data_IF_860985562513
#
_entry.id   IF_860985562513
#
_cell.length_a   1.000
_cell.length_b   1.000
_cell.length_c   1.000
_cell.angle_alpha   90.00
_cell.angle_beta   90.00
_cell.angle_gamma   90.00
#
_symmetry.space_group_name_H-M   'P 1'
#
loop_
_entity.id
_entity.type
_entity.pdbx_description
1 polymer ?
#
# COMPACT_ATOMS: atom_id res chain seq x y z
N UNK A 1 -16.04 -9.14 -18.04
CA UNK A 1 -14.73 -7.80 -18.35
C UNK A 1 -13.72 -8.85 -18.27
N UNK A 2 -13.18 -8.77 -19.89
CA UNK A 2 -12.15 -10.04 -20.04
C UNK A 2 -10.53 -9.65 -19.30
N UNK A 3 -9.43 -10.45 -19.28
CA UNK A 3 -8.54 -10.08 -18.53
C UNK A 3 -7.73 -9.11 -19.12
N UNK A 4 -7.40 -8.95 -20.22
CA UNK A 4 -6.95 -7.68 -20.88
C UNK A 4 -7.27 -6.48 -20.42
N UNK A 5 -8.43 -6.49 -20.67
CA UNK A 5 -9.57 -5.03 -20.08
C UNK A 5 -9.66 -4.29 -18.74
N UNK A 6 -9.29 -5.37 -17.59
CA UNK A 6 -8.87 -5.38 -16.38
C UNK A 6 -7.42 -4.48 -16.43
N UNK A 7 -6.59 -5.41 -17.33
CA UNK A 7 -5.22 -5.09 -16.98
C UNK A 7 -5.07 -3.59 -17.73
N UNK A 8 -5.80 -3.11 -18.84
CA UNK A 8 -6.06 -1.93 -19.30
C UNK A 8 -6.47 -0.54 -18.65
N UNK A 9 -7.52 -1.01 -17.93
CA UNK A 9 -8.10 -0.01 -16.99
C UNK A 9 -7.14 0.00 -16.42
N UNK A 10 -6.84 -0.92 -15.20
CA UNK A 10 -5.61 -0.57 -13.92
C UNK A 10 -4.35 0.31 -14.25
N UNK A 11 -4.06 -0.41 -15.78
CA UNK A 11 -2.89 0.54 -16.18
C UNK A 11 -3.32 2.28 -16.56
N UNK A 12 -2.00 2.73 -17.13
CA UNK A 12 -2.93 4.11 -18.17
C UNK A 12 -3.09 3.78 -19.13
N UNK A 13 -4.22 4.64 -19.73
CA UNK A 13 -5.03 4.46 -20.60
C UNK A 13 -4.94 6.01 -21.27
N UNK A 14 -4.51 6.46 -22.49
CA UNK A 14 -4.57 7.37 -22.68
C UNK A 14 -5.24 7.74 -24.24
N UNK A 15 -6.30 8.74 -24.19
CA UNK A 15 -6.99 8.91 -25.48
C UNK A 15 -6.80 10.21 -26.09
N UNK A 16 -6.64 10.97 -27.08
CA UNK A 16 -6.81 11.64 -27.77
C UNK A 16 -7.93 12.72 -28.19
N UNK A 17 -8.27 13.83 -27.68
CA UNK A 17 -9.32 14.97 -27.58
C UNK A 17 -9.54 14.79 -29.38
N UNK A 18 -11.00 15.01 -29.37
CA UNK A 18 -11.63 15.80 -30.95
C UNK A 18 -10.92 16.93 -30.53
N UNK A 19 -10.42 17.65 -31.33
CA UNK A 19 -10.00 19.17 -31.91
C UNK A 19 -8.78 19.53 -31.01
N UNK A 20 -8.05 18.93 -30.06
CA UNK A 20 -6.65 19.16 -29.58
C UNK A 20 -5.81 17.86 -29.23
N UNK A 21 -4.21 18.13 -30.02
CA UNK A 21 -3.71 17.67 -29.97
C UNK A 21 -3.21 16.67 -28.37
N UNK A 22 -4.37 16.92 -26.88
CA UNK A 22 -3.94 16.91 -25.79
C UNK A 22 -4.52 15.51 -25.90
N UNK A 23 -3.87 14.54 -24.69
CA UNK A 23 -3.86 13.31 -24.19
C UNK A 23 -4.74 13.15 -22.64
N UNK A 24 -5.65 12.76 -22.88
CA UNK A 24 -6.59 12.46 -21.47
C UNK A 24 -6.07 10.95 -21.13
N UNK A 25 -5.30 10.92 -19.83
CA UNK A 25 -5.62 9.52 -18.67
C UNK A 25 -7.43 8.97 -18.30
N UNK A 26 -7.80 8.04 -18.97
CA UNK A 26 -8.60 7.84 -18.58
C UNK A 26 -8.66 6.58 -17.57
N UNK A 27 -7.71 6.01 -17.28
CA UNK A 27 -7.21 4.58 -16.80
C UNK A 27 -7.04 4.94 -14.71
N UNK A 28 -7.09 4.00 -14.36
CA UNK A 28 -7.11 4.12 -12.96
C UNK A 28 -5.88 4.55 -12.26
N UNK A 29 -4.49 4.05 -13.26
CA UNK A 29 -3.29 4.27 -12.97
C UNK A 29 -3.01 3.40 -11.62
N UNK A 30 -3.34 2.19 -11.30
CA UNK A 30 -2.90 1.78 -9.91
C UNK A 30 -1.90 0.59 -10.59
N UNK A 31 -1.37 0.22 -11.39
CA UNK A 31 -0.62 -0.09 -11.77
C UNK A 31 0.52 0.64 -12.81
N UNK A 32 1.62 0.51 -12.95
CA UNK A 32 2.66 1.08 -13.86
C UNK A 32 4.25 0.02 -14.08
N UNK A 33 3.96 -1.16 -15.48
CA UNK A 33 4.67 -1.88 -15.92
C UNK A 33 5.57 -1.41 -16.49
N UNK A 34 5.86 -0.04 -17.16
CA UNK A 34 6.77 0.35 -17.84
C UNK A 34 8.02 1.04 -16.81
N UNK A 35 7.27 1.38 -15.81
CA UNK A 35 8.25 2.21 -14.28
C UNK A 35 8.47 1.31 -13.52
N UNK A 36 7.96 0.44 -13.52
CA UNK A 36 8.29 -1.10 -12.02
C UNK A 36 7.07 -0.23 -10.67
N UNK A 37 6.40 0.34 -10.92
CA UNK A 37 5.92 1.34 -10.11
C UNK A 37 4.47 0.29 -9.81
N UNK A 38 4.24 0.26 -7.97
CA UNK A 38 2.73 -0.13 -7.49
C UNK A 38 2.27 1.36 -6.70
N UNK A 39 0.67 1.12 -6.92
CA UNK A 39 0.20 2.09 -5.84
C UNK A 39 0.12 1.22 -4.64
N UNK A 40 0.84 1.55 -3.37
CA UNK A 40 0.23 0.83 -1.86
C UNK A 40 -0.97 1.50 -1.83
N UNK A 41 -1.48 -0.47 -0.70
CA UNK A 41 -2.89 -0.66 -0.72
C UNK A 41 -3.61 -0.76 -1.50
N UNK A 42 -3.40 -0.86 -2.95
CA UNK A 42 -4.19 -0.83 -3.87
C UNK A 42 -3.74 -2.19 -4.69
N UNK A 43 -2.69 -2.28 -4.96
CA UNK A 43 -1.85 -3.38 -6.17
C UNK A 43 -0.43 -3.76 -5.64
N UNK A 44 -0.44 -5.10 -5.86
CA UNK A 44 1.11 -6.02 -5.35
C UNK A 44 1.30 -6.57 -6.56
N UNK A 45 2.71 -6.90 -6.95
CA UNK A 45 3.35 -7.40 -8.25
C UNK A 45 3.53 -8.71 -7.42
N UNK A 46 3.02 -9.79 -7.81
CA UNK A 46 3.90 -11.07 -7.49
C UNK A 46 5.20 -11.75 -8.48
N UNK A 47 5.15 -12.52 -8.54
CA UNK A 47 6.50 -12.94 -9.48
C UNK A 47 6.11 -12.79 -10.77
N UNK A 48 4.56 -13.38 -11.58
CA UNK A 48 4.22 -12.97 -12.66
C UNK A 48 3.00 -12.28 -12.58
N UNK A 49 2.18 -11.99 -11.73
CA UNK A 49 0.51 -12.01 -11.43
C UNK A 49 0.34 -10.55 -10.76
N UNK A 50 -0.50 -9.42 -11.53
CA UNK A 50 -0.77 -8.54 -10.36
C UNK A 50 -2.27 -8.53 -9.63
N UNK A 51 -2.02 -8.48 -8.11
CA UNK A 51 -2.98 -9.20 -7.44
C UNK A 51 -3.47 -7.82 -6.84
N UNK A 52 -4.56 -7.63 -6.60
CA UNK A 52 -5.40 -6.25 -6.79
C UNK A 52 -6.02 -6.33 -4.88
N UNK A 53 -5.96 -5.74 -4.23
CA UNK A 53 -6.97 -5.51 -2.66
C UNK A 53 -7.90 -5.55 -2.88
N UNK A 54 -8.74 -5.38 -1.70
CA UNK A 54 -10.20 -5.20 -2.04
C UNK A 54 -10.65 -3.78 -1.89
N UNK A 55 -9.89 -2.69 -1.61
CA UNK A 55 -9.92 -1.11 -1.60
C UNK A 55 -9.74 -0.78 -3.40
N UNK A 56 -9.25 -1.78 -4.16
CA UNK A 56 -8.85 -1.55 -5.58
C UNK A 56 -10.31 -2.54 -6.49
N UNK A 57 -10.20 -3.71 -5.49
CA UNK A 57 -12.05 -4.08 -6.40
C UNK A 57 -12.87 -3.51 -6.12
N UNK A 58 -13.29 -2.71 -4.77
CA UNK A 58 -13.90 -1.61 -5.16
C UNK A 58 -14.22 -0.54 -5.66
N UNK A 59 -12.50 0.18 -5.89
CA UNK A 59 -12.51 1.61 -7.02
C UNK A 59 -12.89 0.72 -8.17
N UNK A 60 -12.56 -0.36 -9.11
CA UNK A 60 -13.00 -0.96 -9.85
C UNK A 60 -14.23 -0.91 -10.32
N UNK A 61 -15.00 -1.59 -9.10
CA UNK A 61 -16.62 -1.73 -9.18
C UNK A 61 -17.19 -0.64 -9.51
N UNK A 62 -16.92 0.27 -8.79
CA UNK A 62 -17.21 2.22 -9.07
C UNK A 62 -17.30 2.53 -10.20
N UNK A 63 -15.74 2.52 -10.96
CA UNK A 63 -15.35 3.14 -11.59
C UNK A 63 -16.28 2.23 -13.06
N UNK A 64 -16.90 0.61 -13.08
CA UNK A 64 -17.23 0.13 -13.55
C UNK A 64 -19.37 0.60 -13.77
N UNK A 65 -19.69 0.64 -12.89
CA UNK A 65 -20.94 1.55 -12.73
C UNK A 65 -20.98 2.66 -13.20
N UNK A 66 -19.90 3.60 -13.10
CA UNK A 66 -20.20 5.29 -13.60
C UNK A 66 -19.59 5.37 -15.00
N UNK A 67 -18.40 4.17 -15.71
CA UNK A 67 -18.47 4.40 -17.04
C UNK A 67 -18.38 3.01 -18.05
N UNK A 68 -19.83 2.48 -17.67
CA UNK A 68 -19.55 1.42 -18.71
C UNK A 68 -19.86 1.61 -19.95
N UNK A 69 -19.73 2.68 -20.72
CA UNK A 69 -19.37 3.18 -22.08
C UNK A 69 -17.81 2.50 -22.44
N UNK A 70 -17.05 2.72 -21.70
CA UNK A 70 -15.17 3.40 -21.41
C UNK A 70 -15.11 1.25 -21.25
N UNK A 71 -16.10 0.25 -20.36
CA UNK A 71 -15.48 -0.81 -20.43
C UNK A 71 -16.27 -1.71 -21.52
N UNK A 72 -17.40 -1.59 -22.03
CA UNK A 72 -17.63 -2.53 -22.72
C UNK A 72 -16.49 -1.80 -24.62
N UNK A 73 -16.03 -0.43 -24.50
CA UNK A 73 -15.72 -0.42 -26.08
C UNK A 73 -13.93 -1.13 -25.57
N UNK A 74 -13.91 -0.86 -24.32
CA UNK A 74 -12.48 -1.67 -24.05
C UNK A 74 -12.69 -3.46 -23.99
N UNK A 75 -13.71 -4.18 -24.02
CA UNK A 75 -13.76 -5.17 -24.03
C UNK A 75 -13.99 -5.73 -25.67
N UNK A 76 -14.54 -4.97 -26.33
CA UNK A 76 -14.41 -5.10 -27.51
C UNK A 76 -13.37 -4.62 -28.66
N UNK A 77 -12.44 -3.94 -28.38
CA UNK A 77 -10.97 -3.20 -29.02
C UNK A 77 -9.98 -4.06 -29.13
N UNK A 78 -10.37 -5.52 -28.37
CA UNK A 78 -9.78 -6.29 -28.65
C UNK A 78 -7.69 -6.32 -29.24
N UNK A 79 -6.72 -5.78 -29.09
CA UNK A 79 -5.71 -5.40 -29.49
C UNK A 79 -5.26 -3.89 -30.56
N UNK A 80 -6.32 -3.25 -30.75
CA UNK A 80 -6.39 -1.96 -31.89
C UNK A 80 -6.12 -1.09 -30.18
N UNK A 81 -5.09 -0.26 -30.27
CA UNK A 81 -4.98 1.21 -29.48
C UNK A 81 -5.83 2.16 -30.00
N UNK A 82 -7.34 2.20 -29.14
CA UNK A 82 -8.80 2.61 -29.26
C UNK A 82 -7.75 3.98 -29.02
N UNK A 83 -7.34 5.28 -29.95
CA UNK A 83 -6.57 6.28 -29.75
C UNK A 83 -7.42 7.70 -29.14
N UNK A 84 -8.82 7.50 -30.34
CA UNK A 84 -9.54 8.52 -30.26
C UNK A 84 -10.53 8.96 -29.59
N UNK A 85 -11.08 9.88 -28.55
CA UNK A 85 -12.13 9.60 -27.65
C UNK A 85 -13.50 9.43 -28.31
N UNK A 86 -13.66 10.13 -29.63
CA UNK A 86 -15.09 9.77 -30.24
C UNK A 86 -15.22 8.67 -30.54
N UNK A 87 -14.16 7.78 -30.29
CA UNK A 87 -14.63 6.19 -30.47
C UNK A 87 -15.45 5.65 -28.90
N UNK A 88 -15.54 6.76 -27.70
CA UNK A 88 -15.42 6.09 -26.46
C UNK A 88 -16.85 6.96 -26.20
N UNK A 89 -16.90 8.17 -26.78
CA UNK A 89 -18.15 9.02 -26.34
C UNK A 89 -18.61 9.71 -27.66
N UNK A 90 -20.01 8.97 -28.12
CA UNK A 90 -20.63 9.36 -29.40
C UNK A 90 -21.66 10.20 -29.01
N UNK A 91 -22.21 10.67 -27.69
CA UNK A 91 -23.15 11.38 -27.78
C UNK A 91 -23.06 12.68 -26.61
N UNK A 92 -22.05 12.46 -25.73
CA UNK A 92 -22.12 14.06 -24.63
C UNK A 92 -19.96 13.78 -24.28
N UNK A 93 -19.16 14.30 -25.29
CA UNK A 93 -18.26 14.13 -25.63
C UNK A 93 -17.67 15.01 -24.34
N UNK A 94 -17.78 16.19 -24.42
CA UNK A 94 -17.44 16.96 -23.30
C UNK A 94 -17.51 16.99 -22.01
N UNK A 95 -18.84 16.66 -21.60
CA UNK A 95 -19.22 16.22 -20.27
C UNK A 95 -18.60 15.33 -19.95
N UNK A 96 -18.75 13.65 -20.67
CA UNK A 96 -18.23 12.75 -19.75
C UNK A 96 -16.69 13.20 -19.68
N UNK A 97 -15.97 13.74 -20.71
CA UNK A 97 -14.47 13.96 -20.36
C UNK A 97 -14.27 14.63 -19.13
N UNK A 98 -15.19 15.64 -18.79
CA UNK A 98 -14.77 16.32 -17.47
C UNK A 98 -14.88 15.66 -16.71
N UNK A 99 -15.92 15.00 -16.74
CA UNK A 99 -16.44 13.94 -15.26
C UNK A 99 -15.19 12.73 -15.06
N UNK A 100 -14.77 12.40 -16.15
CA UNK A 100 -13.71 11.18 -16.01
C UNK A 100 -12.32 12.24 -15.54
N UNK A 101 -12.05 12.96 -15.94
CA UNK A 101 -11.07 14.02 -15.68
C UNK A 101 -11.04 14.48 -13.95
N UNK A 102 -12.18 14.91 -13.77
CA UNK A 102 -12.68 14.76 -12.05
C UNK A 102 -12.22 13.53 -11.43
N UNK A 103 -12.62 12.69 -12.09
CA UNK A 103 -12.43 11.66 -10.94
C UNK A 103 -11.63 10.82 -10.76
N UNK A 104 -10.11 10.79 -11.88
CA UNK A 104 -8.88 10.48 -12.15
C UNK A 104 -7.97 11.51 -11.05
N UNK A 105 -8.42 12.73 -11.16
CA UNK A 105 -8.08 13.76 -10.82
C UNK A 105 -8.39 13.48 -8.81
N UNK A 106 -9.36 13.02 -8.44
CA UNK A 106 -9.29 13.03 -7.26
C UNK A 106 -8.71 11.39 -6.89
N UNK A 107 -9.02 10.81 -7.60
CA UNK A 107 -7.53 9.91 -6.93
C UNK A 107 -6.52 9.67 -7.20
N UNK A 108 -5.80 10.76 -8.09
CA UNK A 108 -4.78 10.96 -7.63
C UNK A 108 -4.06 11.54 -6.68
N UNK A 109 -5.18 12.59 -5.80
CA UNK A 109 -4.79 13.33 -4.72
C UNK A 109 -4.85 12.19 -3.57
N UNK A 110 -5.81 11.13 -3.92
CA UNK A 110 -6.23 10.06 -2.82
C UNK A 110 -4.72 9.33 -2.57
N UNK A 111 -4.00 8.90 -3.71
CA UNK A 111 -2.91 8.01 -4.23
C UNK A 111 -1.34 9.10 -3.28
N UNK A 112 -1.84 10.03 -3.50
CA UNK A 112 -0.06 11.36 -3.31
C UNK A 112 -0.56 11.54 -1.73
N UNK A 113 -1.96 11.39 -0.99
CA UNK A 113 -1.85 11.53 0.53
C UNK A 113 -1.28 10.12 1.41
N UNK A 114 -1.04 9.17 0.47
CA UNK A 114 -1.05 7.69 1.07
C UNK A 114 0.72 7.88 1.21
N UNK A 115 0.99 8.18 0.09
CA UNK A 115 2.67 7.90 -0.20
C UNK A 115 3.24 9.21 0.70
N UNK A 116 2.65 10.31 0.97
CA UNK A 116 2.91 11.33 1.93
C UNK A 116 2.81 11.01 3.50
N UNK A 117 2.23 9.96 3.74
CA UNK A 117 1.75 9.94 5.14
C UNK A 117 3.08 8.63 5.30
N UNK A 118 3.09 7.52 4.36
CA UNK A 118 4.06 6.47 3.98
C UNK A 118 5.72 7.05 4.34
N UNK A 119 6.02 8.55 3.61
CA UNK A 119 7.12 8.83 3.96
C UNK A 119 7.79 9.71 5.00
N UNK A 120 6.23 10.09 5.71
CA UNK A 120 6.17 10.88 7.26
C UNK A 120 6.40 9.64 8.08
N UNK A 121 5.86 8.49 8.08
CA UNK A 121 6.51 7.49 9.14
C UNK A 121 7.28 6.62 8.82
N UNK A 122 8.41 6.77 7.48
CA UNK A 122 9.85 6.24 7.34
C UNK A 122 10.55 7.33 8.43
N UNK A 123 10.67 8.42 7.52
CA UNK A 123 11.45 9.37 8.05
C UNK A 123 11.33 9.72 9.98
N UNK A 124 10.42 9.45 10.31
CA UNK A 124 10.21 9.35 12.01
C UNK A 124 11.08 8.09 12.68
N UNK A 125 11.46 7.14 11.90
CA UNK A 125 12.02 5.98 11.94
C UNK A 125 13.64 5.99 12.13
N UNK A 126 14.33 7.15 11.94
CA UNK A 126 15.27 7.51 11.66
C UNK A 126 15.93 7.12 12.78
N UNK A 127 17.15 6.87 13.26
CA UNK A 127 17.80 6.38 14.74
C UNK A 127 18.60 7.16 15.35
N UNK A 128 18.79 8.03 14.45
CA UNK A 128 20.11 9.18 14.52
C UNK A 128 20.14 10.36 15.63
N UNK A 129 18.60 10.47 15.94
CA UNK A 129 18.19 11.46 17.28
C UNK A 129 18.13 10.45 18.38
N UNK A 130 18.77 9.42 18.55
CA UNK A 130 18.82 8.86 20.23
C UNK A 130 19.80 10.19 21.25
N UNK A 131 18.66 9.97 21.64
CA UNK A 131 19.35 11.58 22.86
C UNK A 131 19.70 10.43 24.12
N UNK A 132 20.99 11.09 24.67
CA UNK A 132 20.88 10.35 25.95
C UNK A 132 20.75 10.72 27.13
N UNK A 133 20.11 10.54 27.74
CA UNK A 133 19.40 10.82 29.08
C UNK A 133 19.89 10.13 30.28
N UNK A 134 20.89 11.00 30.88
CA UNK A 134 20.94 10.94 32.14
C UNK A 134 20.13 11.03 33.56
N UNK A 135 19.32 9.76 33.91
CA UNK A 135 18.32 9.59 34.89
C UNK A 135 18.73 9.15 36.20
N UNK A 136 18.93 10.30 37.53
CA UNK A 136 19.26 9.65 38.54
C UNK A 136 18.38 9.12 39.42
N UNK A 137 18.25 8.74 40.66
CA UNK A 137 17.66 8.28 41.82
C UNK A 137 16.20 7.35 41.11
N UNK A 138 16.10 6.49 40.30
CA UNK A 138 15.67 5.64 40.08
C UNK A 138 14.85 4.48 41.22
N UNK A 139 14.02 3.93 41.56
CA UNK A 139 14.01 3.10 42.35
C UNK A 139 14.42 1.73 41.53
N UNK A 140 15.27 1.00 42.38
CA UNK A 140 15.74 -0.72 42.04
C UNK A 140 14.38 -1.39 41.44
N UNK A 141 13.41 -1.27 41.56
CA UNK A 141 12.24 -2.20 41.69
C UNK A 141 11.49 -1.70 40.38
N UNK A 142 12.06 -0.92 39.52
CA UNK A 142 11.10 -0.11 38.28
C UNK A 142 12.39 -0.41 37.00
N UNK A 143 12.96 -0.93 37.45
CA UNK A 143 14.32 -1.22 36.70
C UNK A 143 14.08 -2.76 36.28
N UNK A 144 14.24 -3.78 35.02
CA UNK A 144 13.65 -4.67 34.66
C UNK A 144 15.03 -4.73 34.37
N UNK A 145 15.49 -6.34 34.74
CA UNK A 145 16.69 -7.16 34.36
C UNK A 145 16.69 -8.06 33.51
N UNK A 146 17.17 -8.33 31.96
CA UNK A 146 17.05 -8.63 30.99
C UNK A 146 16.79 -10.44 31.35
N UNK A 147 17.88 -10.53 32.33
CA UNK A 147 17.84 -11.73 32.84
C UNK A 147 16.51 -12.27 33.34
N UNK A 148 15.63 -11.75 33.92
CA UNK A 148 14.32 -11.19 34.62
C UNK A 148 12.74 -11.28 33.97
N UNK A 149 13.46 -11.01 32.51
CA UNK A 149 12.13 -10.81 31.54
C UNK A 149 11.41 -11.57 31.52
N UNK A 150 11.42 -13.30 31.54
CA UNK A 150 10.98 -15.01 31.72
C UNK A 150 9.95 -14.57 32.81
N UNK A 151 10.11 -13.97 34.17
CA UNK A 151 9.64 -14.14 34.92
C UNK A 151 8.73 -12.96 35.33
N UNK A 152 9.32 -12.15 35.29
CA UNK A 152 8.85 -10.66 35.62
C UNK A 152 6.82 -10.22 34.19
N UNK A 153 7.54 -10.65 32.99
CA UNK A 153 6.83 -10.48 32.13
C UNK A 153 5.40 -12.10 31.49
N UNK A 154 5.69 -12.37 32.55
CA UNK A 154 4.45 -13.95 32.32
C UNK A 154 3.06 -12.98 32.67
N UNK A 155 2.12 -13.60 31.10
CA UNK A 155 1.11 -12.91 31.53
C UNK A 155 0.29 -11.41 30.91
N UNK A 156 1.75 -11.13 30.20
CA UNK A 156 0.87 -9.35 29.78
C UNK A 156 -0.08 -10.12 28.90
N UNK A 157 -1.14 -9.00 28.64
CA UNK A 157 -2.02 -9.20 26.96
C UNK A 157 -1.22 -8.36 26.23
N UNK A 158 -1.29 -8.70 24.98
CA UNK A 158 -0.79 -8.42 23.57
C UNK A 158 -2.13 -8.35 22.80
N UNK A 159 -2.36 -7.00 22.07
CA UNK A 159 -3.43 -6.69 21.56
C UNK A 159 -2.78 -6.43 19.73
N UNK A 160 -3.64 -6.94 18.74
CA UNK A 160 -2.81 -6.04 17.13
C UNK A 160 -2.39 -4.50 16.69
N UNK A 161 -1.19 -4.81 16.62
CA UNK A 161 -0.67 -3.03 16.64
C UNK A 161 -0.53 -2.86 17.86
N UNK A 162 -0.52 -3.72 18.63
CA UNK A 162 0.54 -3.13 19.81
C UNK A 162 2.26 -2.78 19.35
N UNK A 163 2.72 -1.39 20.04
CA UNK A 163 4.36 -1.71 19.63
C UNK A 163 4.74 -2.29 21.29
N UNK A 164 5.74 -3.08 20.89
CA UNK A 164 6.95 -4.12 21.47
C UNK A 164 8.34 -3.73 21.48
N UNK A 165 8.65 -4.48 22.30
CA UNK A 165 10.74 -4.07 22.08
C UNK A 165 10.92 -5.72 22.71
N UNK A 166 11.90 -6.10 22.00
CA UNK A 166 12.84 -6.98 22.85
C UNK A 166 13.38 -6.82 23.78
N UNK A 167 13.40 -7.72 24.69
CA UNK A 167 13.66 -7.62 26.54
C UNK A 167 14.77 -8.47 26.67
N UNK A 168 14.53 -10.09 26.38
CA UNK A 168 15.35 -11.04 26.78
C UNK A 168 17.23 -10.91 25.62
N UNK A 169 18.11 -10.98 26.53
CA UNK A 169 19.32 -11.02 25.88
C UNK A 169 19.46 -12.08 25.44
N UNK A 170 18.74 -12.98 25.31
CA UNK A 170 18.75 -14.48 24.43
C UNK A 170 17.94 -14.36 23.36
N UNK A 171 18.53 -15.22 21.85
CA UNK A 171 17.73 -15.56 20.79
C UNK A 171 18.50 -14.62 19.54
N UNK A 172 17.73 -14.94 18.48
CA UNK A 172 18.00 -14.26 17.28
C UNK A 172 18.01 -13.07 17.49
N UNK A 173 16.43 -12.49 18.13
CA UNK A 173 16.72 -11.02 18.23
C UNK A 173 17.02 -10.26 18.81
N UNK A 174 17.75 -9.06 18.46
CA UNK A 174 18.38 -8.15 18.88
C UNK A 174 17.76 -7.71 20.12
N UNK A 175 18.61 -7.59 21.74
CA UNK A 175 18.24 -6.83 22.69
C UNK A 175 17.23 -5.54 22.09
N UNK A 176 16.35 -4.88 22.94
CA UNK A 176 15.72 -3.65 22.44
C UNK A 176 15.28 -3.35 20.79
N UNK A 177 15.39 -4.59 20.14
CA UNK A 177 14.64 -4.19 18.87
C UNK A 177 13.00 -4.33 19.29
N UNK A 178 12.63 -2.97 18.31
CA UNK A 178 11.27 -2.68 18.75
C UNK A 178 10.39 -3.13 17.12
N UNK A 179 9.29 -3.20 17.43
CA UNK A 179 8.21 -3.73 16.72
C UNK A 179 6.91 -3.77 16.73
N UNK A 180 6.51 -3.89 15.92
CA UNK A 180 4.39 -4.08 16.06
C UNK A 180 3.94 -5.86 15.71
N UNK A 181 3.22 -5.98 16.89
CA UNK A 181 2.62 -7.20 16.58
C UNK A 181 1.50 -7.28 15.55
N UNK A 182 1.77 -8.19 14.84
CA UNK A 182 0.57 -8.57 13.23
C UNK A 182 -0.15 -9.67 13.66
N UNK A 183 0.20 -10.51 14.86
CA UNK A 183 -0.34 -11.82 14.87
C UNK A 183 -0.46 -12.33 16.36
N UNK A 184 -1.35 -12.89 17.06
CA UNK A 184 -1.69 -13.92 18.72
C UNK A 184 -1.93 -14.85 18.25
N UNK A 185 -1.19 -16.20 18.58
CA UNK A 185 -1.46 -17.16 18.44
C UNK A 185 -1.17 -17.52 20.26
N UNK A 186 -2.19 -17.91 20.86
CA UNK A 186 -2.50 -18.66 22.03
C UNK A 186 -0.86 -18.69 23.10
N UNK A 187 0.48 -18.98 22.01
CA UNK A 187 1.57 -18.95 23.03
C UNK A 187 2.38 -18.26 22.28
N UNK A 188 2.02 -17.63 21.37
CA UNK A 188 3.08 -16.96 20.58
C UNK A 188 3.03 -15.56 20.07
N UNK A 189 3.61 -14.58 19.96
CA UNK A 189 3.45 -13.20 19.13
C UNK A 189 4.28 -13.14 17.91
N UNK A 190 3.66 -12.92 17.06
CA UNK A 190 4.34 -12.73 15.82
C UNK A 190 4.47 -11.10 15.49
N UNK A 191 5.90 -10.18 15.42
CA UNK A 191 6.36 -9.14 15.62
C UNK A 191 6.83 -8.93 14.28
N UNK A 192 6.40 -7.77 13.51
CA UNK A 192 7.34 -7.05 12.61
C UNK A 192 7.96 -5.87 13.04
N UNK A 193 9.63 -6.28 13.07
CA UNK A 193 10.75 -5.21 13.74
C UNK A 193 10.82 -4.45 12.61
N UNK A 194 10.73 -3.26 13.47
CA UNK A 194 11.20 -1.69 12.21
C UNK A 194 13.01 -1.65 11.68
N UNK A 195 13.66 -2.59 12.44
CA UNK A 195 14.91 -2.68 11.90
C UNK A 195 15.47 -4.11 11.54
N UNK A 196 16.05 -3.84 9.93
CA UNK A 196 16.83 -5.41 10.00
C UNK A 196 17.58 -5.94 11.03
N UNK A 197 17.71 -7.41 10.77
CA UNK A 197 18.89 -7.86 11.84
C UNK A 197 18.74 -9.60 11.21
N UNK A 198 19.82 -10.24 11.57
CA UNK A 198 19.94 -11.48 11.09
C UNK A 198 18.84 -12.53 11.94
N UNK A 199 18.79 -13.55 11.07
CA UNK A 199 17.51 -14.48 11.30
C UNK A 199 15.97 -14.29 10.98
N UNK A 200 15.93 -12.81 10.46
CA UNK A 200 14.78 -12.72 10.28
C UNK A 200 14.10 -13.46 8.76
N UNK A 201 12.49 -13.37 9.54
CA UNK A 201 11.83 -13.98 7.64
C UNK A 201 11.25 -12.69 7.14
N UNK A 202 11.20 -12.39 5.84
CA UNK A 202 10.52 -11.52 5.40
C UNK A 202 9.03 -11.61 5.04
N UNK A 203 8.04 -11.67 5.42
CA UNK A 203 6.44 -11.27 5.00
C UNK A 203 6.27 -11.94 3.36
N UNK A 204 7.29 -11.30 2.73
CA UNK A 204 6.86 -11.79 1.19
C UNK A 204 6.98 -13.42 0.66
N UNK A 205 7.20 -14.25 1.40
CA UNK A 205 7.94 -15.55 0.96
C UNK A 205 6.70 -16.23 1.85
N UNK A 206 6.08 -15.90 2.47
CA UNK A 206 4.70 -16.98 3.10
C UNK A 206 3.74 -17.28 1.75
#
# INVERSE_FOLDING_TARGET
MKSLTLSKITSSVMITLPNSAKKLNIGLNLKFKAKSQKVLGYTRKGENVWEYSEAALNLIAKYKSLFPEVIHKLDYSLGHDVTSADDFFPVDLNGRISEIRAWTSWISKAIAQIKLITEKFLVNQNPENMQQAIIKNIPGNTILKPAHAIERLRGQKFLLGNRVTMVSDSGMVPISARGTVLSITDKMVEVVFDGPFIGRTSLNNC
#
